data_IF_217610896632
#
_entry.id   IF_217610896632
#
_cell.length_a   1.000
_cell.length_b   1.000
_cell.length_c   1.000
_cell.angle_alpha   90.00
_cell.angle_beta   90.00
_cell.angle_gamma   90.00
#
_symmetry.space_group_name_H-M   'P 1'
#
loop_
_entity.id
_entity.type
_entity.pdbx_description
1 polymer ?
#
# COMPACT_ATOMS: atom_id res chain seq x y z
N UNK A 1 -8.90 -10.81 -10.33
CA UNK A 1 -9.83 -10.40 -10.84
C UNK A 1 -9.86 -9.20 -11.82
N UNK A 2 -9.43 -8.97 -12.39
CA UNK A 2 -9.42 -8.03 -13.41
C UNK A 2 -9.73 -8.69 -14.59
N UNK A 3 -8.27 -9.63 -14.97
CA UNK A 3 -8.11 -10.63 -16.00
C UNK A 3 -9.29 -11.72 -16.14
N UNK A 4 -10.17 -11.62 -14.83
CA UNK A 4 -10.54 -12.47 -15.22
C UNK A 4 -12.27 -11.74 -15.38
N UNK A 5 -12.20 -10.67 -15.46
CA UNK A 5 -13.76 -9.57 -15.78
C UNK A 5 -13.32 -9.49 -17.64
N UNK A 6 -12.47 -9.57 -17.63
CA UNK A 6 -11.77 -8.95 -19.09
C UNK A 6 -11.94 -10.75 -20.18
N UNK A 7 -11.85 -11.87 -19.47
CA UNK A 7 -12.31 -13.07 -19.91
C UNK A 7 -13.54 -13.57 -20.00
N UNK A 8 -14.21 -12.93 -19.00
CA UNK A 8 -15.63 -13.30 -19.08
C UNK A 8 -16.23 -11.89 -20.43
N UNK A 9 -16.31 -10.76 -20.66
CA UNK A 9 -15.94 -10.69 -21.38
C UNK A 9 -15.96 -10.62 -22.59
N UNK A 10 -14.53 -11.14 -22.93
CA UNK A 10 -13.93 -12.32 -24.17
C UNK A 10 -15.40 -13.70 -24.45
N UNK A 11 -15.71 -14.32 -22.88
CA UNK A 11 -16.13 -15.58 -23.67
C UNK A 11 -17.80 -14.85 -24.25
N UNK A 12 -18.21 -13.92 -23.38
CA UNK A 12 -20.23 -13.39 -24.23
C UNK A 12 -19.43 -12.84 -25.91
N UNK A 13 -18.72 -12.64 -25.85
CA UNK A 13 -18.48 -12.22 -27.54
C UNK A 13 -18.84 -13.67 -27.87
N UNK A 14 -17.86 -14.73 -27.66
CA UNK A 14 -17.54 -15.77 -28.36
C UNK A 14 -19.04 -17.02 -28.23
N UNK A 15 -19.98 -16.67 -27.46
CA UNK A 15 -21.14 -17.32 -27.11
C UNK A 15 -21.74 -16.64 -28.20
N UNK A 16 -22.17 -15.13 -28.23
CA UNK A 16 -22.98 -15.03 -28.93
C UNK A 16 -22.93 -14.49 -30.73
N UNK A 17 -21.65 -15.19 -30.91
CA UNK A 17 -21.29 -15.81 -32.08
C UNK A 17 -21.39 -17.23 -32.70
N UNK A 18 -21.44 -18.04 -31.26
CA UNK A 18 -21.94 -19.54 -31.39
C UNK A 18 -23.18 -19.23 -31.69
N UNK A 19 -24.24 -18.44 -30.77
CA UNK A 19 -25.62 -18.18 -31.18
C UNK A 19 -26.15 -18.39 -32.43
N UNK A 20 -25.51 -17.33 -33.06
CA UNK A 20 -25.20 -16.73 -34.64
C UNK A 20 -25.42 -17.89 -35.33
N UNK A 21 -24.06 -18.69 -35.53
CA UNK A 21 -24.08 -19.64 -36.24
C UNK A 21 -24.90 -20.93 -35.68
N UNK A 22 -25.69 -20.99 -34.98
CA UNK A 22 -26.44 -22.05 -34.25
C UNK A 22 -27.96 -21.84 -35.28
N UNK A 23 -28.02 -20.68 -34.88
CA UNK A 23 -29.40 -20.30 -35.77
C UNK A 23 -29.54 -20.49 -36.78
N UNK A 24 -28.36 -19.92 -37.56
CA UNK A 24 -27.69 -19.48 -39.32
C UNK A 24 -28.07 -21.10 -39.31
N UNK A 25 -27.11 -22.15 -38.89
CA UNK A 25 -27.18 -23.58 -39.12
C UNK A 25 -28.01 -24.82 -39.50
N UNK A 26 -28.77 -24.45 -37.59
CA UNK A 26 -30.00 -25.19 -37.20
C UNK A 26 -31.34 -24.89 -37.38
N UNK A 27 -31.10 -23.42 -37.62
CA UNK A 27 -32.78 -22.89 -37.42
C UNK A 27 -33.38 -22.41 -39.12
N UNK A 28 -32.08 -22.44 -39.86
CA UNK A 28 -32.27 -22.42 -41.01
C UNK A 28 -33.72 -23.49 -41.82
N UNK A 29 -33.20 -24.77 -41.31
CA UNK A 29 -33.74 -25.88 -41.93
C UNK A 29 -35.05 -25.78 -41.48
N UNK A 30 -35.50 -25.22 -40.31
CA UNK A 30 -37.13 -25.30 -39.57
C UNK A 30 -37.56 -23.80 -39.94
N UNK A 31 -37.09 -22.88 -40.57
CA UNK A 31 -37.87 -21.68 -40.76
C UNK A 31 -38.48 -21.57 -42.30
N UNK A 32 -38.11 -22.61 -43.41
CA UNK A 32 -38.24 -22.16 -44.39
C UNK A 32 -37.40 -21.09 -45.19
N UNK A 33 -36.23 -21.46 -44.71
CA UNK A 33 -35.13 -20.02 -44.86
C UNK A 33 -36.13 -18.69 -45.08
N UNK A 34 -37.46 -18.72 -44.29
CA UNK A 34 -37.44 -17.04 -44.43
C UNK A 34 -36.63 -16.32 -42.39
N UNK A 35 -35.20 -15.84 -43.43
CA UNK A 35 -34.61 -15.20 -42.59
C UNK A 35 -35.08 -14.24 -41.53
N UNK A 36 -36.35 -13.36 -41.55
CA UNK A 36 -37.14 -12.57 -40.82
C UNK A 36 -37.81 -13.53 -39.53
N UNK A 37 -37.43 -14.32 -39.25
CA UNK A 37 -37.83 -15.37 -38.06
C UNK A 37 -36.86 -15.16 -37.31
N UNK A 38 -35.65 -15.10 -37.52
CA UNK A 38 -34.05 -15.21 -36.85
C UNK A 38 -33.90 -14.09 -35.89
N UNK A 39 -33.74 -14.15 -34.56
CA UNK A 39 -33.60 -13.06 -33.52
C UNK A 39 -31.89 -13.08 -33.52
N UNK A 40 -31.28 -13.19 -33.83
CA UNK A 40 -29.71 -12.78 -33.88
C UNK A 40 -29.31 -12.87 -35.72
N UNK A 41 -29.60 -13.80 -36.28
CA UNK A 41 -29.35 -14.28 -37.50
C UNK A 41 -30.22 -13.37 -38.46
N UNK A 42 -29.52 -12.88 -39.85
CA UNK A 42 -30.03 -12.43 -40.54
C UNK A 42 -29.76 -11.45 -41.29
N UNK A 43 -30.79 -10.18 -41.70
CA UNK A 43 -30.58 -8.72 -42.16
C UNK A 43 -29.65 -7.74 -41.07
N UNK A 44 -29.64 -7.97 -39.94
CA UNK A 44 -29.11 -7.30 -38.72
C UNK A 44 -28.29 -7.64 -38.15
N UNK A 45 -28.08 -9.18 -38.15
CA UNK A 45 -26.57 -9.25 -37.57
C UNK A 45 -25.54 -8.91 -37.37
N UNK A 46 -24.74 -7.73 -38.50
CA UNK A 46 -23.90 -7.00 -38.37
C UNK A 46 -24.20 -5.59 -37.52
N UNK A 47 -25.46 -5.25 -37.82
CA UNK A 47 -25.80 -4.21 -36.18
C UNK A 47 -25.67 -4.64 -35.08
N UNK A 48 -26.50 -5.87 -35.01
CA UNK A 48 -25.99 -6.41 -33.49
C UNK A 48 -24.52 -7.17 -33.12
N UNK A 49 -23.81 -7.12 -34.01
CA UNK A 49 -22.17 -7.87 -33.28
C UNK A 49 -21.42 -6.66 -33.36
N UNK A 50 -21.94 -5.26 -33.99
CA UNK A 50 -21.50 -3.72 -33.73
C UNK A 50 -22.42 -3.38 -32.40
N UNK A 51 -23.20 -3.80 -31.80
CA UNK A 51 -23.71 -3.57 -30.75
C UNK A 51 -23.37 -4.25 -29.86
N UNK A 52 -22.90 -5.29 -29.86
CA UNK A 52 -22.81 -6.01 -28.85
C UNK A 52 -20.86 -5.63 -28.64
N UNK A 53 -20.09 -5.67 -29.40
CA UNK A 53 -18.82 -5.19 -29.11
C UNK A 53 -19.00 -3.70 -28.57
N UNK A 54 -19.67 -2.67 -29.44
CA UNK A 54 -19.82 -1.79 -28.55
C UNK A 54 -19.83 -1.84 -26.94
N UNK A 55 -21.39 -2.06 -26.65
CA UNK A 55 -21.62 -2.77 -25.20
C UNK A 55 -20.66 -3.32 -24.49
N UNK A 56 -19.83 -4.44 -25.17
CA UNK A 56 -18.63 -5.08 -24.48
C UNK A 56 -17.52 -3.51 -24.16
N UNK A 57 -17.12 -2.97 -25.11
CA UNK A 57 -16.33 -1.48 -24.67
C UNK A 57 -16.39 -1.11 -23.85
N UNK A 58 -18.31 -0.84 -23.65
CA UNK A 58 -18.35 0.63 -22.61
C UNK A 58 -18.37 -0.50 -20.94
N UNK A 59 -18.29 -1.33 -20.70
CA UNK A 59 -17.83 -1.82 -19.82
C UNK A 59 -17.25 -1.47 -18.86
N UNK A 60 -17.13 -1.27 -17.75
CA UNK A 60 -16.16 -0.86 -16.79
C UNK A 60 -15.74 -1.91 -15.84
N UNK A 61 -14.04 -2.07 -15.70
CA UNK A 61 -13.78 -3.07 -14.69
C UNK A 61 -13.76 -2.69 -13.72
N UNK A 62 -14.76 -2.25 -12.36
CA UNK A 62 -14.31 -1.87 -10.95
C UNK A 62 -13.33 -2.94 -10.06
N UNK A 63 -13.17 -3.64 -10.48
CA UNK A 63 -11.87 -4.45 -9.57
C UNK A 63 -10.17 -3.63 -9.86
N UNK A 64 -10.15 -3.39 -10.89
CA UNK A 64 -9.35 -2.33 -11.25
C UNK A 64 -8.86 -0.83 -10.58
N UNK A 65 -10.02 -0.46 -10.09
CA UNK A 65 -9.86 0.32 -9.14
C UNK A 65 -10.18 -0.16 -7.70
N UNK A 66 -10.42 -1.42 -7.67
CA UNK A 66 -10.10 -2.25 -5.94
C UNK A 66 -8.90 -2.27 -5.65
N UNK A 67 -8.23 -2.73 -6.95
CA UNK A 67 -6.33 -3.18 -7.00
C UNK A 67 -5.47 -2.54 -6.52
N UNK A 68 -6.28 -0.83 -7.50
CA UNK A 68 -5.13 0.22 -7.39
C UNK A 68 -5.35 0.69 -5.74
N UNK A 69 -5.89 0.84 -5.25
CA UNK A 69 -6.71 0.99 -3.89
C UNK A 69 -5.80 0.28 -2.94
N UNK A 70 -6.00 -1.09 -3.26
CA UNK A 70 -5.14 -2.09 -2.10
C UNK A 70 -4.02 -2.06 -2.09
N UNK A 71 -3.27 -1.54 -3.50
CA UNK A 71 -1.87 -0.77 -3.65
C UNK A 71 -1.46 0.09 -2.80
N UNK A 72 -2.17 1.29 -2.86
CA UNK A 72 -2.06 1.98 -2.19
C UNK A 72 -2.05 2.27 -0.92
N UNK A 73 -3.38 1.29 -0.25
CA UNK A 73 -3.55 0.61 1.05
C UNK A 73 -2.35 0.32 1.88
N UNK A 74 -0.93 -0.32 0.60
CA UNK A 74 -0.13 -1.37 1.64
C UNK A 74 0.87 -0.12 1.18
N UNK A 75 0.86 0.54 0.24
CA UNK A 75 1.98 1.90 0.52
C UNK A 75 1.85 2.80 1.50
N UNK A 76 0.69 2.85 2.22
CA UNK A 76 0.41 3.63 3.50
C UNK A 76 0.95 3.27 5.09
N UNK A 77 0.60 1.89 4.87
CA UNK A 77 1.00 0.90 5.85
C UNK A 77 2.35 0.87 5.88
N UNK A 78 3.26 0.94 4.67
CA UNK A 78 4.76 0.43 5.29
C UNK A 78 5.35 1.98 4.75
N UNK A 79 4.73 3.62 5.02
CA UNK A 79 4.84 4.57 5.20
C UNK A 79 5.46 4.54 6.73
N UNK A 80 3.86 3.95 7.92
CA UNK A 80 3.59 4.06 8.95
C UNK A 80 4.77 3.34 9.43
N UNK A 81 4.75 2.12 8.55
CA UNK A 81 6.17 0.69 9.32
C UNK A 81 7.68 1.79 8.94
N UNK A 82 7.99 2.29 8.44
CA UNK A 82 9.33 3.33 7.79
C UNK A 82 9.19 4.45 8.94
N UNK A 83 8.37 5.11 9.79
CA UNK A 83 8.06 5.92 10.79
C UNK A 83 8.42 5.52 12.39
N UNK A 84 8.46 3.98 12.44
CA UNK A 84 8.68 3.43 13.81
C UNK A 84 9.95 2.40 13.63
N UNK A 85 10.13 2.22 12.43
CA UNK A 85 11.64 2.00 12.13
C UNK A 85 12.54 2.95 12.30
N UNK A 86 12.24 4.11 12.26
CA UNK A 86 13.49 5.01 12.00
C UNK A 86 13.13 5.33 13.72
N UNK A 87 12.40 5.74 14.02
CA UNK A 87 12.38 5.68 15.35
C UNK A 87 13.05 5.06 16.37
N UNK A 88 12.87 3.86 16.25
CA UNK A 88 13.25 2.55 16.61
C UNK A 88 15.08 2.46 16.81
N UNK A 89 15.23 2.81 15.53
CA UNK A 89 16.60 3.36 15.08
C UNK A 89 17.55 4.44 16.36
N UNK A 90 16.31 5.62 16.39
CA UNK A 90 17.28 6.46 17.28
C UNK A 90 17.02 6.18 18.71
N UNK A 91 16.18 5.21 19.20
CA UNK A 91 16.06 4.57 20.62
C UNK A 91 17.01 4.03 20.36
N UNK A 92 17.73 2.99 19.92
CA UNK A 92 18.66 2.23 20.19
C UNK A 92 20.25 3.16 19.95
N UNK A 93 20.21 4.06 19.39
CA UNK A 93 20.96 5.02 18.98
C UNK A 93 21.25 5.46 20.42
N UNK A 94 20.18 6.23 20.92
CA UNK A 94 20.40 6.28 22.78
C UNK A 94 20.53 5.39 23.48
N UNK A 95 20.14 4.27 23.60
CA UNK A 95 20.89 3.04 24.01
C UNK A 95 22.33 3.21 24.12
N UNK A 96 22.92 3.01 22.62
CA UNK A 96 24.05 3.12 22.82
C UNK A 96 25.08 3.94 23.36
N UNK A 97 24.82 5.34 23.16
CA UNK A 97 25.45 6.43 23.56
C UNK A 97 25.13 6.39 25.35
N UNK A 98 23.66 5.85 26.16
CA UNK A 98 23.73 5.57 27.48
C UNK A 98 25.11 4.64 27.91
N UNK A 99 24.75 3.68 27.50
CA UNK A 99 25.72 2.71 27.73
C UNK A 99 27.28 2.97 27.49
N UNK A 100 27.73 3.93 26.69
CA UNK A 100 29.31 4.30 26.34
C UNK A 100 29.16 5.37 27.37
N UNK A 101 28.51 6.05 28.10
CA UNK A 101 28.10 7.09 28.98
C UNK A 101 28.77 6.35 29.99
N UNK A 102 27.49 5.59 30.87
CA UNK A 102 27.89 4.92 31.80
C UNK A 102 29.51 3.65 32.06
N UNK A 103 29.94 3.74 30.72
CA UNK A 103 31.38 3.10 30.81
C UNK A 103 31.87 3.91 30.98
N UNK A 104 32.05 4.93 30.22
CA UNK A 104 33.42 6.47 30.40
C UNK A 104 33.42 6.90 31.35
N UNK A 105 32.15 7.11 32.45
CA UNK A 105 31.88 7.68 33.72
C UNK A 105 32.89 6.68 35.18
N UNK A 106 32.09 5.36 34.85
CA UNK A 106 33.65 4.45 35.35
C UNK A 106 34.69 4.03 35.45
N UNK A 107 35.45 4.69 34.25
CA UNK A 107 36.98 4.41 34.09
C UNK A 107 37.01 6.00 34.42
N UNK A 108 36.62 6.86 34.29
CA UNK A 108 36.92 8.35 34.67
C UNK A 108 37.21 8.16 36.24
N UNK A 109 35.93 7.46 36.95
CA UNK A 109 36.05 6.93 38.27
C UNK A 109 36.94 6.20 38.95
N UNK A 110 37.28 5.69 38.00
CA UNK A 110 38.33 4.06 38.24
C UNK A 110 40.25 5.41 38.24
N UNK A 111 40.26 6.34 37.09
CA UNK A 111 41.34 6.98 36.90
C UNK A 111 41.47 7.91 38.38
N UNK A 112 40.20 8.45 38.36
CA UNK A 112 40.19 9.88 39.56
C UNK A 112 40.61 9.06 40.97
N UNK A 113 39.93 8.13 41.13
CA UNK A 113 40.38 7.51 42.40
C UNK A 113 41.29 6.51 42.87
N UNK A 114 42.20 6.59 41.24
CA UNK A 114 43.92 5.72 41.96
C UNK A 114 43.33 4.40 41.39
N UNK A 115 42.18 3.62 41.53
CA UNK A 115 42.30 2.50 41.69
C UNK A 115 42.75 1.50 40.86
N UNK A 116 43.41 0.73 41.34
CA UNK A 116 45.10 -0.12 40.67
C UNK A 116 44.57 -0.75 39.35
N UNK A 117 43.73 -0.19 37.79
CA UNK A 117 43.68 -1.46 36.76
C UNK A 117 45.71 -1.35 36.31
N UNK A 118 45.59 -2.81 36.15
CA UNK A 118 46.85 -2.84 35.50
C UNK A 118 47.59 -2.26 34.44
N UNK A 119 46.87 -1.58 33.70
CA UNK A 119 46.82 -0.94 32.80
C UNK A 119 47.33 0.65 33.09
N UNK A 120 46.59 1.09 34.32
CA UNK A 120 46.68 2.49 34.97
C UNK A 120 47.80 2.45 35.62
N UNK A 121 48.84 1.41 36.42
CA UNK A 121 49.87 1.40 37.00
C UNK A 121 50.90 1.94 36.28
N UNK A 122 51.46 1.63 34.69
CA UNK A 122 52.10 1.91 34.21
C UNK A 122 52.03 3.40 33.68
N UNK A 123 50.74 4.05 33.62
CA UNK A 123 50.68 5.34 32.66
C UNK A 123 51.54 6.32 33.71
N UNK A 124 52.12 7.37 33.11
CA UNK A 124 52.79 8.56 33.91
C UNK A 124 51.43 9.54 34.37
N UNK A 125 51.75 10.12 34.86
CA UNK A 125 50.52 11.11 36.08
C UNK A 125 50.14 11.90 35.04
N UNK A 126 50.60 12.82 34.38
CA UNK A 126 50.57 13.81 33.16
C UNK A 126 49.49 12.90 31.83
N UNK A 127 49.73 11.97 31.56
CA UNK A 127 49.10 10.46 30.88
C UNK A 127 47.73 10.61 31.66
N UNK A 128 47.77 10.43 32.73
CA UNK A 128 46.37 10.06 33.29
C UNK A 128 45.52 11.35 33.40
N UNK A 129 45.86 12.32 33.75
CA UNK A 129 45.37 13.69 33.31
C UNK A 129 44.56 14.00 32.16
N UNK A 130 45.30 13.92 30.92
CA UNK A 130 45.14 14.07 29.91
C UNK A 130 43.89 13.31 29.81
N UNK A 131 44.30 11.99 29.96
CA UNK A 131 42.78 10.72 29.58
C UNK A 131 41.29 11.02 30.66
N UNK A 132 41.81 11.32 31.53
CA UNK A 132 40.78 12.29 32.39
C UNK A 132 40.13 13.68 31.73
N UNK A 133 40.73 13.89 31.67
CA UNK A 133 39.93 15.45 30.13
C UNK A 133 39.47 14.78 29.40
N UNK A 134 39.56 14.34 28.34
CA UNK A 134 39.47 13.70 27.11
C UNK A 134 37.93 13.17 27.41
N UNK A 135 38.41 11.94 28.39
CA UNK A 135 37.09 11.38 28.78
C UNK A 135 35.87 12.62 29.35
N UNK A 136 35.87 13.39 30.45
CA UNK A 136 35.30 14.68 30.64
C UNK A 136 34.72 15.24 29.24
N UNK A 137 35.12 15.82 28.44
CA UNK A 137 35.14 16.07 27.15
C UNK A 137 33.96 15.31 26.45
N UNK A 138 34.00 13.91 26.23
CA UNK A 138 33.50 12.78 25.92
C UNK A 138 32.18 12.74 26.53
N UNK A 139 31.95 12.63 27.56
CA UNK A 139 30.95 12.66 28.22
C UNK A 139 30.09 13.71 28.54
N UNK A 140 30.28 14.91 28.44
CA UNK A 140 29.53 16.01 28.26
C UNK A 140 29.02 16.16 26.85
N UNK A 141 29.73 15.66 25.48
CA UNK A 141 29.17 15.55 24.63
C UNK A 141 28.09 14.32 24.00
N UNK A 142 28.38 13.56 24.88
CA UNK A 142 27.53 11.94 24.55
C UNK A 142 26.40 12.29 25.30
N UNK A 143 26.46 13.34 26.38
CA UNK A 143 25.10 14.08 27.34
C UNK A 143 24.34 14.73 26.20
N UNK A 144 25.12 15.93 26.23
CA UNK A 144 24.20 16.72 25.27
C UNK A 144 23.52 15.93 23.67
N UNK A 145 23.94 14.96 23.04
CA UNK A 145 23.64 14.61 21.90
C UNK A 145 22.67 13.33 22.55
N UNK A 146 22.97 12.90 23.70
CA UNK A 146 21.76 11.98 24.26
C UNK A 146 20.19 12.74 24.57
N UNK A 147 20.51 13.97 25.28
CA UNK A 147 19.49 15.18 25.65
C UNK A 147 18.47 15.48 24.17
N UNK A 148 19.62 15.66 23.53
CA UNK A 148 18.54 16.08 22.00
C UNK A 148 17.91 14.87 21.21
N UNK A 149 19.13 13.97 21.14
CA UNK A 149 17.92 12.68 20.55
C UNK A 149 16.45 12.16 21.63
N UNK A 150 17.13 12.46 23.23
CA UNK A 150 15.97 12.15 23.82
C UNK A 150 14.19 13.09 22.79
N UNK A 151 14.39 14.67 23.13
CA UNK A 151 13.82 15.39 22.54
C UNK A 151 12.98 14.84 21.37
N UNK A 152 13.77 14.67 20.28
CA UNK A 152 13.62 14.25 19.53
C UNK A 152 12.64 12.63 19.19
N UNK A 153 12.79 12.11 20.61
CA UNK A 153 12.02 11.15 19.77
C UNK A 153 10.74 11.19 21.16
N UNK A 154 10.90 12.38 21.80
CA UNK A 154 9.29 12.60 22.59
C UNK A 154 8.56 13.80 21.54
N UNK A 155 8.91 14.14 20.30
CA UNK A 155 8.12 14.84 19.73
C UNK A 155 7.81 14.00 18.61
N UNK A 156 8.50 13.31 18.31
CA UNK A 156 7.92 11.48 17.15
C UNK A 156 7.33 10.89 18.00
N UNK A 157 6.99 10.87 19.41
CA UNK A 157 5.78 10.04 19.58
C UNK A 157 4.62 10.89 19.59
N UNK A 158 4.89 11.70 20.18
CA UNK A 158 3.90 13.20 20.29
C UNK A 158 3.35 13.15 19.02
N UNK A 159 4.00 13.38 17.96
CA UNK A 159 3.49 13.82 16.70
C UNK A 159 2.76 12.14 15.76
N UNK A 160 3.58 10.88 15.76
CA UNK A 160 3.04 9.65 16.00
C UNK A 160 1.39 9.92 16.65
N UNK A 161 1.32 9.96 17.97
CA UNK A 161 0.30 9.29 18.44
C UNK A 161 -1.39 10.26 18.09
N UNK A 162 -0.47 11.60 18.09
CA UNK A 162 -1.77 12.51 18.40
C UNK A 162 -2.09 13.20 16.72
N UNK A 163 -0.74 12.75 16.09
CA UNK A 163 -1.63 13.33 14.73
C UNK A 163 -0.96 12.12 13.50
N UNK A 164 -0.24 11.78 13.29
CA UNK A 164 -0.20 10.89 12.34
C UNK A 164 -0.97 9.33 12.14
N UNK A 165 -1.19 9.05 13.51
CA UNK A 165 -2.17 7.44 13.94
C UNK A 165 -3.63 7.99 13.80
N UNK A 166 -3.76 9.13 14.22
CA UNK A 166 -5.77 9.53 13.97
C UNK A 166 -5.89 10.02 12.63
N UNK A 167 -5.03 10.33 11.85
CA UNK A 167 -5.05 10.92 10.17
C UNK A 167 -5.40 9.66 9.74
N UNK A 168 -4.46 8.69 9.87
CA UNK A 168 -4.75 7.40 9.07
C UNK A 168 -5.39 6.88 8.93
N UNK A 169 -5.90 6.68 10.57
CA UNK A 169 -7.25 6.19 10.72
C UNK A 169 -8.43 7.09 9.92
N UNK A 170 -8.47 7.96 10.17
CA UNK A 170 -9.70 8.90 9.66
C UNK A 170 -9.56 8.84 8.16
N UNK A 171 -8.36 8.57 7.23
CA UNK A 171 -8.00 8.53 5.94
C UNK A 171 -8.59 6.99 5.78
N UNK A 172 -8.44 6.39 6.58
CA UNK A 172 -8.75 4.87 5.95
C UNK A 172 -10.04 4.72 6.26
N UNK A 173 -10.56 5.19 6.88
CA UNK A 173 -12.17 4.99 6.56
C UNK A 173 -12.96 5.52 6.16
N UNK A 174 -12.58 6.90 5.47
CA UNK A 174 -13.20 7.74 4.68
C UNK A 174 -13.12 7.06 3.35
N UNK A 175 -11.34 6.50 2.85
CA UNK A 175 -11.38 5.81 1.57
C UNK A 175 -11.84 4.56 1.19
N UNK A 176 -12.19 3.80 2.75
CA UNK A 176 -13.33 2.55 2.33
C UNK A 176 -14.37 2.28 1.86
N UNK A 177 -15.10 3.56 2.68
CA UNK A 177 -16.39 3.83 2.09
C UNK A 177 -16.59 4.37 0.44
N UNK A 178 -15.85 5.59 0.50
CA UNK A 178 -15.86 5.89 -0.99
C UNK A 178 -15.23 5.14 -1.86
N UNK A 179 -14.68 4.18 -1.78
CA UNK A 179 -14.34 2.81 -2.34
C UNK A 179 -15.48 2.06 -2.92
N UNK A 180 -15.97 1.69 -2.14
CA UNK A 180 -17.28 0.81 -2.18
C UNK A 180 -18.23 1.49 -2.87
N UNK A 181 -18.52 3.00 -2.62
CA UNK A 181 -19.43 3.81 -3.57
C UNK A 181 -18.81 3.62 -4.88
N UNK A 182 -17.65 4.01 -4.72
CA UNK A 182 -16.96 3.67 -6.77
C UNK A 182 -17.67 2.20 -7.27
N UNK A 183 -17.13 1.18 -6.70
CA UNK A 183 -17.34 0.17 -7.36
C UNK A 183 -19.28 -0.25 -7.30
N UNK A 184 -20.10 -0.26 -6.56
CA UNK A 184 -21.49 0.04 -6.45
C UNK A 184 -22.26 1.19 -7.45
N UNK A 185 -21.16 2.04 -7.82
CA UNK A 185 -21.61 3.23 -8.79
C UNK A 185 -21.31 2.12 -10.33
N UNK A 186 -19.96 2.42 -10.14
CA UNK A 186 -19.57 1.19 -11.56
C UNK A 186 -20.15 0.07 -12.39
N UNK A 187 -20.68 -0.66 -11.18
CA UNK A 187 -21.70 -2.31 -11.13
C UNK A 187 -23.28 -2.21 -11.56
N UNK A 188 -23.63 -0.44 -10.91
CA UNK A 188 -24.94 -0.20 -11.18
C UNK A 188 -25.13 0.39 -13.06
N UNK A 189 -23.82 1.08 -13.32
CA UNK A 189 -23.45 1.46 -14.52
C UNK A 189 -23.48 0.32 -15.56
N UNK A 190 -22.92 -0.43 -15.21
CA UNK A 190 -22.35 -1.75 -16.04
C UNK A 190 -24.20 -2.64 -16.22
N UNK A 191 -24.84 -2.82 -15.02
CA UNK A 191 -26.13 -3.25 -15.32
C UNK A 191 -27.21 -2.73 -16.17
N UNK A 192 -26.95 -1.54 -15.98
CA UNK A 192 -27.82 -0.44 -16.92
C UNK A 192 -27.42 -0.42 -18.84
N UNK A 193 -25.95 -0.79 -18.81
CA UNK A 193 -25.50 -1.06 -19.77
C UNK A 193 -25.80 -2.47 -20.61
N UNK A 194 -26.01 -3.70 -19.58
CA UNK A 194 -26.60 -4.90 -20.02
C UNK A 194 -28.18 -4.64 -20.11
N UNK A 195 -29.30 -4.20 -19.56
CA UNK A 195 -30.12 -3.97 -19.63
C UNK A 195 -30.71 -2.92 -20.87
N UNK A 196 -30.03 -1.90 -21.28
CA UNK A 196 -30.61 -1.06 -22.45
C UNK A 196 -30.06 -2.15 -23.65
N UNK A 197 -28.90 -2.51 -23.49
CA UNK A 197 -28.57 -3.93 -24.51
C UNK A 197 -29.46 -4.60 -24.78
N UNK A 198 -30.14 -5.33 -23.92
CA UNK A 198 -31.13 -6.19 -24.41
C UNK A 198 -32.83 -5.89 -24.52
N UNK A 199 -32.58 -4.44 -24.01
CA UNK A 199 -34.00 -3.26 -24.56
C UNK A 199 -33.99 -3.58 -26.25
N UNK A 200 -32.52 -3.19 -26.78
CA UNK A 200 -32.26 -3.12 -27.83
C UNK A 200 -32.30 -4.17 -28.98
N UNK A 201 -32.38 -5.36 -28.31
CA UNK A 201 -31.85 -6.68 -28.96
C UNK A 201 -33.48 -7.17 -29.38
N UNK A 202 -34.60 -7.02 -28.39
CA UNK A 202 -35.76 -7.12 -28.65
C UNK A 202 -36.78 -6.40 -29.65
#
# INVERSE_FOLDING_TARGET
MAILKEKTNSNYKDLTQMIVKYEEFNLNQYCDSQFSRFVFGGKNTDEMMESTDRTLNSYSNPFMYFYYWIKSEMMDLNAIQNIFTERNRLLEHCQKLSTRQRTNESRLDTLSTGKASLRNLFKSKTSKENEAELLKKTLEKDSDELIDFQKLINILNQYIGEKAIPSFKKDKMANYYNMLDILCAQETANANISINYWQTVK
#
